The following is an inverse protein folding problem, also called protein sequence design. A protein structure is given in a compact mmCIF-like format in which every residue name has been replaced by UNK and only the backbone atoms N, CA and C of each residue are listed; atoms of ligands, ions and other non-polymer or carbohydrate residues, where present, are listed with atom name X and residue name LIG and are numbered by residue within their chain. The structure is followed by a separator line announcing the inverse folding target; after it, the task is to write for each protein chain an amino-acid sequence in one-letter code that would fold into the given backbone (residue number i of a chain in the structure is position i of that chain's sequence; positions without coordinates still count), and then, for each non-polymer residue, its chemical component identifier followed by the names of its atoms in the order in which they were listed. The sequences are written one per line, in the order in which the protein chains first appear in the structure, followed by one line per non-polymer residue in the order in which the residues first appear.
data_IF_013990430430
#
_entry.id   IF_013990430430
#
_cell.length_a   1.000
_cell.length_b   1.000
_cell.length_c   1.000
_cell.angle_alpha   90.00
_cell.angle_beta   90.00
_cell.angle_gamma   90.00
#
_symmetry.space_group_name_H-M   'P 1'
#
loop_
_entity.id
_entity.type
_entity.pdbx_description
1 polymer ?
#
# COMPACT_ATOMS: atom_id res chain seq x y z
N UNK A 1 51.58 38.71 -50.11
CA UNK A 1 51.53 37.56 -49.80
C UNK A 1 51.29 38.22 -47.95
N UNK A 2 49.89 36.94 -47.60
CA UNK A 2 49.07 37.02 -46.31
C UNK A 2 50.75 35.63 -45.78
N UNK A 3 50.63 35.80 -44.44
CA UNK A 3 49.60 35.49 -43.46
C UNK A 3 49.69 36.61 -42.78
N UNK A 4 49.35 37.10 -41.26
CA UNK A 4 47.58 36.67 -41.06
C UNK A 4 48.01 35.10 -39.51
N UNK A 5 47.75 35.83 -38.41
CA UNK A 5 48.00 35.35 -36.86
C UNK A 5 48.51 36.47 -35.96
N UNK A 6 47.95 36.41 -34.59
CA UNK A 6 46.52 36.17 -33.94
C UNK A 6 46.89 36.98 -32.50
N UNK A 7 46.22 38.24 -32.30
CA UNK A 7 45.58 39.13 -31.19
C UNK A 7 45.16 37.88 -30.06
N UNK A 8 45.71 37.67 -28.95
CA UNK A 8 44.93 37.16 -27.68
C UNK A 8 44.50 38.25 -27.47
N UNK A 9 42.64 37.87 -27.24
CA UNK A 9 42.13 38.88 -25.81
C UNK A 9 41.71 37.97 -24.91
N UNK A 10 42.26 38.19 -23.95
CA UNK A 10 41.37 37.03 -22.50
C UNK A 10 40.23 38.02 -21.83
N UNK A 11 39.35 37.30 -21.72
CA UNK A 11 38.28 37.53 -20.82
C UNK A 11 37.43 38.29 -21.08
N UNK A 12 36.01 37.78 -21.25
CA UNK A 12 35.26 37.55 -19.27
C UNK A 12 34.00 37.42 -20.18
N UNK A 13 33.69 35.77 -20.05
CA UNK A 13 32.66 34.71 -19.79
C UNK A 13 31.76 35.20 -18.85
N UNK A 14 30.70 35.41 -18.82
CA UNK A 14 29.51 35.84 -17.94
C UNK A 14 29.21 34.15 -17.46
N UNK A 15 29.74 33.93 -16.44
CA UNK A 15 28.94 32.57 -15.87
C UNK A 15 27.67 32.67 -15.61
N UNK A 16 26.71 32.76 -16.00
CA UNK A 16 25.23 32.39 -15.66
C UNK A 16 25.30 31.02 -15.48
N UNK A 17 25.65 30.62 -14.35
CA UNK A 17 25.03 29.61 -14.11
C UNK A 17 24.01 29.23 -13.63
N UNK A 18 22.73 29.72 -14.32
CA UNK A 18 21.42 29.33 -14.02
C UNK A 18 21.33 27.46 -14.00
N UNK A 19 21.24 26.97 -12.75
CA UNK A 19 21.04 26.02 -12.55
C UNK A 19 19.86 25.37 -12.92
N UNK A 20 19.36 24.93 -13.61
CA UNK A 20 17.62 24.31 -14.11
C UNK A 20 17.50 23.37 -13.35
N UNK A 21 17.02 23.55 -12.08
CA UNK A 21 16.21 22.85 -11.67
C UNK A 21 15.20 22.22 -12.17
N UNK A 22 15.39 21.04 -12.48
CA UNK A 22 14.55 20.01 -13.19
C UNK A 22 13.56 19.55 -12.50
N UNK A 23 12.53 20.51 -12.60
CA UNK A 23 11.33 20.22 -11.87
C UNK A 23 10.98 18.75 -12.15
N UNK A 24 11.08 17.42 -11.98
CA UNK A 24 10.86 16.31 -12.20
C UNK A 24 8.97 16.05 -11.99
N UNK A 25 8.40 16.56 -13.01
CA UNK A 25 6.71 16.49 -12.57
C UNK A 25 6.51 14.85 -12.51
N UNK A 26 6.31 14.39 -11.39
CA UNK A 26 5.64 13.28 -10.95
C UNK A 26 4.54 12.61 -12.01
N UNK A 27 5.12 11.87 -13.17
CA UNK A 27 4.24 11.19 -13.98
C UNK A 27 3.73 10.48 -12.95
N UNK A 28 2.48 9.43 -13.07
CA UNK A 28 1.34 8.91 -13.28
C UNK A 28 2.11 7.73 -13.06
N UNK A 29 2.59 6.50 -13.38
CA UNK A 29 2.74 5.73 -13.94
C UNK A 29 1.40 4.06 -13.41
N UNK A 30 1.13 3.03 -14.82
CA UNK A 30 0.19 2.34 -14.13
C UNK A 30 1.06 0.66 -14.73
N UNK A 31 0.91 0.00 -13.99
CA UNK A 31 1.33 -1.79 -14.33
C UNK A 31 -0.07 -1.90 -14.32
N UNK A 32 -0.59 -2.97 -15.10
CA UNK A 32 -1.36 -3.86 -15.76
C UNK A 32 -1.48 -4.83 -16.12
N UNK A 33 -2.09 -6.07 -15.34
CA UNK A 33 -1.64 -7.13 -15.61
C UNK A 33 -3.00 -7.29 -16.85
N UNK A 34 -3.25 -8.54 -17.90
CA UNK A 34 -3.82 -8.54 -19.06
C UNK A 34 -4.50 -10.33 -18.45
N UNK A 35 -5.76 -10.79 -19.43
CA UNK A 35 -6.44 -12.17 -19.16
C UNK A 35 -5.44 -12.80 -20.01
N UNK A 36 -4.66 -12.34 -20.96
CA UNK A 36 -4.12 -12.60 -22.61
C UNK A 36 -2.46 -13.19 -22.03
N UNK A 37 -2.71 -12.91 -20.48
CA UNK A 37 -0.92 -13.21 -19.56
C UNK A 37 0.08 -12.01 -20.07
N UNK A 38 -0.92 -10.60 -20.60
CA UNK A 38 0.73 -9.58 -20.84
C UNK A 38 0.83 -8.57 -19.56
N UNK A 39 1.52 -8.05 -19.56
CA UNK A 39 2.01 -7.18 -18.45
C UNK A 39 2.32 -5.76 -19.10
N UNK A 40 1.58 -4.71 -19.07
CA UNK A 40 2.17 -3.35 -19.80
C UNK A 40 2.52 -2.26 -18.94
N UNK A 41 3.13 -1.07 -18.96
CA UNK A 41 3.91 -0.10 -17.85
C UNK A 41 3.22 0.77 -18.64
N UNK A 42 2.34 1.57 -17.97
CA UNK A 42 1.41 2.80 -18.88
C UNK A 42 2.06 4.09 -17.95
N UNK A 43 2.55 5.06 -18.96
CA UNK A 43 2.74 6.33 -18.51
C UNK A 43 1.65 7.60 -18.60
N UNK A 44 1.50 8.42 -17.63
CA UNK A 44 1.07 9.77 -18.02
C UNK A 44 1.34 11.11 -18.62
N UNK A 45 0.58 10.83 -20.37
CA UNK A 45 0.76 11.92 -20.98
C UNK A 45 0.77 13.34 -20.43
N UNK A 46 2.30 13.99 -20.13
CA UNK A 46 2.38 15.08 -19.44
C UNK A 46 2.05 16.57 -20.85
N UNK A 47 2.16 16.26 -21.95
CA UNK A 47 2.19 17.19 -22.59
C UNK A 47 0.96 17.70 -23.12
N UNK A 48 -0.14 17.06 -22.47
CA UNK A 48 -1.83 17.61 -22.78
C UNK A 48 -1.79 18.30 -21.68
N UNK A 49 -2.24 19.67 -22.53
CA UNK A 49 -2.56 20.83 -21.40
C UNK A 49 -3.95 20.83 -20.42
N UNK A 50 -3.91 21.04 -19.05
CA UNK A 50 -4.94 20.47 -18.12
C UNK A 50 -6.35 20.86 -18.37
N UNK A 51 -6.92 21.67 -19.76
CA UNK A 51 -8.20 21.25 -20.21
C UNK A 51 -8.74 19.72 -20.94
N UNK A 52 -7.40 19.23 -21.03
CA UNK A 52 -7.49 17.73 -22.26
C UNK A 52 -7.53 16.57 -20.98
N UNK A 53 -8.37 15.65 -21.37
CA UNK A 53 -8.76 14.51 -20.73
C UNK A 53 -7.28 13.74 -20.81
N UNK A 54 -6.96 13.31 -19.67
CA UNK A 54 -6.02 12.43 -18.82
C UNK A 54 -5.64 10.85 -19.74
N UNK A 55 -4.49 10.56 -20.94
CA UNK A 55 -4.12 10.05 -22.02
C UNK A 55 -2.85 9.09 -21.09
N UNK A 56 -3.26 7.97 -21.20
CA UNK A 56 -1.69 7.00 -20.90
C UNK A 56 -1.29 6.72 -22.05
N UNK A 57 -0.24 6.79 -22.12
CA UNK A 57 0.82 6.03 -23.09
C UNK A 57 1.80 4.81 -22.89
N UNK A 58 1.63 3.91 -23.57
CA UNK A 58 2.26 2.32 -23.03
C UNK A 58 4.06 2.90 -23.21
N UNK A 59 4.49 2.51 -22.14
CA UNK A 59 6.01 2.34 -21.72
C UNK A 59 6.75 1.06 -22.19
N UNK A 60 6.09 -0.08 -22.17
CA UNK A 60 6.52 -1.37 -22.17
C UNK A 60 5.70 -2.24 -22.30
N UNK A 61 5.03 -3.42 -23.01
CA UNK A 61 3.92 -4.69 -23.04
C UNK A 61 4.89 -5.61 -22.97
N UNK A 62 5.20 -6.72 -22.24
CA UNK A 62 5.81 -7.84 -22.16
C UNK A 62 4.38 -8.98 -21.76
N UNK A 63 4.49 -10.37 -22.39
CA UNK A 63 3.83 -11.29 -22.28
C UNK A 63 5.00 -12.66 -21.28
N UNK A 64 4.59 -12.46 -20.17
CA UNK A 64 5.38 -13.66 -19.58
C UNK A 64 4.51 -14.64 -19.03
N UNK A 65 3.30 -14.26 -18.54
CA UNK A 65 2.91 -15.55 -18.47
C UNK A 65 1.86 -16.19 -19.22
N UNK A 66 1.14 -17.57 -19.54
CA UNK A 66 0.72 -18.43 -20.48
C UNK A 66 -0.53 -18.76 -20.07
N UNK A 67 -1.32 -17.67 -19.44
CA UNK A 67 -2.34 -17.78 -18.64
C UNK A 67 -2.44 -16.16 -17.75
N UNK A 68 -3.95 -15.74 -17.33
CA UNK A 68 -4.39 -14.88 -16.83
C UNK A 68 -3.49 -14.37 -16.07
N UNK A 69 -3.37 -12.92 -15.64
CA UNK A 69 -2.47 -12.55 -14.48
C UNK A 69 -3.43 -12.20 -13.72
N UNK A 70 -3.68 -13.06 -12.57
CA UNK A 70 -4.60 -12.44 -12.05
C UNK A 70 -4.36 -12.11 -10.26
N UNK A 71 -2.98 -11.43 -10.47
CA UNK A 71 -2.43 -10.62 -8.99
C UNK A 71 -1.43 -10.04 -9.57
N UNK A 72 -1.22 -8.90 -8.86
CA UNK A 72 -0.56 -7.68 -9.15
C UNK A 72 0.02 -7.00 -7.79
N UNK A 73 1.13 -6.56 -7.87
CA UNK A 73 1.37 -5.96 -6.46
C UNK A 73 2.94 -5.16 -6.43
N UNK A 74 3.39 -3.96 -6.01
CA UNK A 74 4.51 -2.98 -6.28
C UNK A 74 5.02 -2.94 -5.23
N UNK A 75 6.67 -3.07 -5.28
CA UNK A 75 7.19 -3.05 -4.13
C UNK A 75 7.32 -1.18 -3.80
N UNK A 76 7.07 -0.88 -2.19
CA UNK A 76 6.64 0.34 -1.38
C UNK A 76 7.95 1.09 -2.20
N UNK A 77 9.35 0.78 -2.58
CA UNK A 77 10.38 1.53 -3.39
C UNK A 77 9.92 2.12 -4.62
N UNK A 78 9.07 1.35 -5.35
CA UNK A 78 8.69 1.83 -6.60
C UNK A 78 9.62 1.09 -7.97
N UNK A 79 11.06 0.46 -7.32
CA UNK A 79 11.63 -0.40 -7.81
C UNK A 79 11.44 -1.70 -8.74
N UNK A 80 10.36 -2.23 -8.16
CA UNK A 80 10.06 -3.50 -8.59
C UNK A 80 8.48 -3.60 -8.56
N UNK A 81 8.08 -4.38 -9.61
CA UNK A 81 6.58 -4.77 -9.58
C UNK A 81 6.98 -6.90 -9.74
N UNK A 82 5.31 -6.89 -9.28
CA UNK A 82 4.99 -9.06 -9.16
C UNK A 82 4.28 -8.79 -9.56
N UNK A 83 4.02 -9.71 -10.65
CA UNK A 83 3.04 -10.42 -11.27
C UNK A 83 3.15 -12.18 -11.17
N UNK A 84 1.43 -12.31 -10.80
CA UNK A 84 1.24 -14.27 -10.51
C UNK A 84 -0.24 -14.05 -11.08
N UNK A 85 -0.72 -15.43 -11.52
CA UNK A 85 -1.56 -16.13 -12.28
C UNK A 85 -2.19 -17.67 -12.19
N UNK A 86 -3.16 -18.01 -13.10
CA UNK A 86 -3.26 -19.56 -12.86
C UNK A 86 -2.36 -20.19 -13.59
N UNK A 87 -1.02 -19.65 -13.90
CA UNK A 87 0.05 -20.25 -14.59
C UNK A 87 0.99 -20.96 -13.24
N UNK A 88 2.15 -21.18 -13.32
CA UNK A 88 2.62 -21.69 -12.48
C UNK A 88 4.15 -20.90 -12.34
N UNK A 89 3.93 -19.19 -12.67
CA UNK A 89 5.26 -18.39 -12.82
C UNK A 89 4.93 -17.45 -11.48
N UNK A 90 5.87 -16.72 -10.96
CA UNK A 90 6.29 -15.66 -10.35
C UNK A 90 6.75 -14.60 -11.51
N UNK A 91 6.66 -13.48 -11.52
CA UNK A 91 7.50 -12.63 -12.19
C UNK A 91 7.59 -11.52 -11.84
N UNK A 92 9.00 -10.68 -11.72
CA UNK A 92 9.42 -9.98 -10.94
C UNK A 92 9.47 -9.13 -12.62
N UNK A 93 9.33 -7.76 -12.32
CA UNK A 93 9.50 -6.23 -13.34
C UNK A 93 10.15 -5.55 -12.30
N UNK A 94 11.72 -5.08 -13.22
CA UNK A 94 12.58 -4.09 -12.69
C UNK A 94 11.43 -2.96 -13.24
N UNK A 95 11.00 -1.92 -12.40
CA UNK A 95 10.80 -0.43 -12.66
C UNK A 95 11.56 0.46 -12.92
N UNK A 96 12.70 0.27 -12.73
CA UNK A 96 13.42 1.30 -12.80
C UNK A 96 14.39 1.29 -13.79
N UNK A 97 14.68 2.33 -14.37
CA UNK A 97 15.72 2.26 -15.83
C UNK A 97 14.46 1.82 -16.55
N UNK A 98 13.81 1.59 -16.74
CA UNK A 98 12.73 1.05 -17.92
C UNK A 98 12.44 2.32 -18.54
N UNK A 99 13.36 3.26 -19.45
CA UNK A 99 12.82 4.14 -20.21
C UNK A 99 13.39 3.73 -22.02
N UNK A 100 11.92 3.41 -22.21
CA UNK A 100 11.73 2.66 -23.77
C UNK A 100 12.17 1.09 -23.68
N UNK A 101 11.21 0.26 -23.76
CA UNK A 101 12.24 -1.32 -24.31
C UNK A 101 11.57 -1.94 -23.60
N UNK A 102 11.99 -3.00 -23.44
CA UNK A 102 11.18 -3.74 -23.01
C UNK A 102 12.06 -4.49 -21.36
N UNK A 103 11.18 -4.20 -20.45
CA UNK A 103 12.02 -4.02 -19.28
C UNK A 103 12.92 -5.71 -18.97
N UNK A 104 13.64 -5.61 -17.81
CA UNK A 104 14.16 -6.66 -17.24
C UNK A 104 13.76 -7.12 -16.17
N UNK A 105 13.07 -8.28 -16.34
CA UNK A 105 12.21 -9.06 -15.67
C UNK A 105 12.63 -10.77 -14.91
N UNK A 106 12.45 -11.07 -14.02
CA UNK A 106 12.86 -12.66 -13.91
C UNK A 106 11.48 -13.08 -13.67
N UNK A 107 11.51 -14.27 -14.49
CA UNK A 107 10.45 -15.54 -14.01
C UNK A 107 10.66 -16.22 -13.07
N UNK A 108 10.25 -16.48 -12.34
CA UNK A 108 10.20 -17.82 -11.64
C UNK A 108 9.34 -19.05 -11.23
N UNK A 109 9.44 -20.00 -11.65
CA UNK A 109 8.77 -21.02 -11.72
C UNK A 109 8.30 -21.59 -10.16
N UNK A 110 6.97 -21.81 -10.19
CA UNK A 110 6.29 -22.16 -8.72
C UNK A 110 6.01 -23.43 -9.11
N UNK A 111 6.19 -24.30 -8.21
CA UNK A 111 5.86 -25.82 -7.92
C UNK A 111 3.89 -26.30 -7.88
N UNK A 112 3.44 -24.97 -7.98
CA UNK A 112 1.99 -24.97 -8.19
C UNK A 112 1.51 -23.55 -9.07
N UNK A 113 0.35 -24.45 -9.69
CA UNK A 113 -0.28 -23.24 -10.40
C UNK A 113 -1.54 -22.61 -9.73
N UNK A 114 -2.42 -21.70 -9.89
CA UNK A 114 -3.40 -20.86 -9.58
C UNK A 114 -3.21 -20.44 -8.08
N UNK A 115 -2.84 -18.96 -8.38
CA UNK A 115 -2.20 -18.43 -7.85
C UNK A 115 -3.21 -16.80 -7.59
N UNK A 116 -3.99 -16.86 -6.92
CA UNK A 116 -4.76 -15.82 -7.07
C UNK A 116 -4.36 -14.32 -6.20
N UNK A 117 -3.81 -14.07 -5.37
CA UNK A 117 -3.23 -12.69 -5.06
C UNK A 117 -1.83 -12.95 -4.63
N UNK A 118 -0.84 -12.05 -5.03
CA UNK A 118 0.32 -11.78 -4.33
C UNK A 118 0.45 -10.32 -3.33
N UNK A 119 1.60 -10.38 -2.51
CA UNK A 119 1.16 -9.14 -2.04
C UNK A 119 2.80 -9.09 -1.24
N UNK A 120 3.51 -8.09 -1.77
CA UNK A 120 4.15 -7.59 -1.26
C UNK A 120 4.73 -7.03 0.42
N UNK A 121 5.33 -6.95 1.30
CA UNK A 121 5.78 -6.13 2.40
C UNK A 121 5.92 -5.13 2.20
N UNK A 122 5.57 -4.41 2.92
CA UNK A 122 5.98 -2.95 2.71
C UNK A 122 7.53 -2.71 3.06
N UNK A 123 8.57 -3.49 3.81
CA UNK A 123 10.09 -3.51 3.90
C UNK A 123 10.24 -3.67 2.68
N UNK A 124 9.90 -4.41 1.72
CA UNK A 124 10.12 -5.03 0.46
C UNK A 124 11.17 -6.69 0.55
N UNK A 125 10.98 -7.18 1.97
CA UNK A 125 12.02 -8.54 2.02
C UNK A 125 11.10 -9.70 1.88
N UNK A 126 9.85 -9.85 1.78
CA UNK A 126 9.10 -10.72 1.95
C UNK A 126 8.13 -10.32 0.62
N UNK A 127 7.48 -11.59 0.24
CA UNK A 127 6.42 -11.83 -1.07
C UNK A 127 5.32 -12.95 -0.27
N UNK A 128 4.01 -12.50 -0.32
CA UNK A 128 3.27 -13.67 -0.03
C UNK A 128 2.64 -14.00 -0.87
N UNK A 129 2.27 -15.07 -1.06
CA UNK A 129 1.16 -15.45 -2.61
C UNK A 129 -0.30 -16.69 -1.54
N UNK A 130 -0.82 -15.90 -2.12
CA UNK A 130 -1.99 -17.13 -1.93
C UNK A 130 -2.65 -17.93 -3.16
N UNK A 131 -3.17 -19.26 -2.28
CA UNK A 131 -3.07 -20.15 -3.47
C UNK A 131 -4.79 -20.60 -3.75
N UNK A 132 -5.12 -21.24 -4.49
CA UNK A 132 -6.43 -21.78 -4.89
C UNK A 132 -6.24 -23.52 -3.94
N UNK A 133 -5.17 -23.99 -3.91
CA UNK A 133 -4.91 -25.50 -3.13
C UNK A 133 -4.98 -25.12 -1.53
N UNK A 134 -5.51 -24.04 -0.89
CA UNK A 134 -5.84 -23.29 0.38
C UNK A 134 -4.19 -22.91 0.98
N UNK A 135 -3.46 -23.10 0.53
CA UNK A 135 -1.55 -22.55 0.83
C UNK A 135 -1.16 -21.07 0.71
N UNK A 136 -0.79 -20.75 1.52
CA UNK A 136 0.11 -19.47 1.75
C UNK A 136 1.36 -19.77 1.77
N UNK A 137 1.80 -18.85 0.54
CA UNK A 137 2.82 -18.93 0.27
C UNK A 137 4.09 -17.57 1.05
N UNK A 138 5.17 -17.77 1.32
CA UNK A 138 5.88 -17.03 2.05
C UNK A 138 7.77 -17.10 1.01
N UNK A 139 7.98 -15.93 0.37
CA UNK A 139 9.43 -15.82 -0.83
C UNK A 139 10.18 -14.68 -0.09
N UNK A 140 11.17 -15.13 0.44
CA UNK A 140 12.17 -13.79 0.00
C UNK A 140 12.12 -12.89 -1.27
N UNK A 141 12.15 -11.68 -1.36
CA UNK A 141 11.60 -10.50 -2.25
C UNK A 141 12.84 -10.00 -2.67
N UNK A 142 14.05 -10.50 -2.08
CA UNK A 142 15.20 -10.29 -2.71
C UNK A 142 16.07 -11.68 -3.65
N UNK A 143 15.65 -13.09 -3.02
CA UNK A 143 15.99 -13.73 -3.62
C UNK A 143 14.83 -14.40 -4.52
N UNK A 144 13.90 -14.56 -4.17
CA UNK A 144 12.61 -15.28 -4.49
C UNK A 144 12.33 -16.78 -3.99
N UNK A 145 13.49 -16.84 -2.80
CA UNK A 145 13.43 -18.73 -2.65
C UNK A 145 11.83 -18.41 -1.68
N UNK A 146 11.60 -19.44 -1.36
CA UNK A 146 10.45 -19.80 -0.60
C UNK A 146 10.93 -19.65 0.75
N UNK A 147 10.38 -19.19 1.70
CA UNK A 147 10.62 -19.11 3.25
C UNK A 147 9.35 -20.21 3.76
N UNK A 148 8.13 -20.04 3.86
CA UNK A 148 7.51 -20.93 4.56
C UNK A 148 6.13 -21.16 3.55
N UNK A 149 5.56 -22.19 3.47
CA UNK A 149 4.18 -22.52 3.71
C UNK A 149 3.21 -22.62 4.83
N UNK A 150 2.19 -21.84 4.45
CA UNK A 150 1.74 -21.67 5.89
C UNK A 150 -0.14 -22.69 5.37
N UNK A 151 -0.69 -23.97 6.55
CA UNK A 151 -1.44 -24.99 5.66
C UNK A 151 -2.55 -24.50 7.29
N UNK A 152 -3.58 -23.90 6.75
CA UNK A 152 -4.64 -24.22 7.61
C UNK A 152 -6.07 -24.32 6.80
N UNK A 153 -5.98 -23.71 5.80
CA UNK A 153 -7.34 -23.83 4.62
C UNK A 153 -7.14 -24.98 3.77
N UNK A 154 -7.93 -25.51 3.73
CA UNK A 154 -8.59 -27.39 2.99
C UNK A 154 -9.04 -26.25 1.36
N UNK A 155 -9.40 -24.91 1.42
CA UNK A 155 -10.11 -24.99 -0.19
C UNK A 155 -9.16 -23.48 -0.33
N UNK A 156 -9.65 -23.31 -1.72
CA UNK A 156 -9.11 -21.87 -2.48
C UNK A 156 -9.27 -20.77 -1.71
N UNK A 157 -7.84 -20.54 -1.40
CA UNK A 157 -7.69 -18.32 -1.27
C UNK A 157 -7.87 -18.04 -2.25
N UNK A 158 -8.79 -16.65 -1.98
CA UNK A 158 -8.94 -15.54 -2.92
C UNK A 158 -8.06 -14.20 -2.69
N UNK A 159 -7.84 -13.84 -1.56
CA UNK A 159 -7.92 -13.03 -0.94
C UNK A 159 -6.19 -12.62 0.03
N UNK A 160 -5.45 -11.62 0.18
CA UNK A 160 -4.15 -11.63 1.08
C UNK A 160 -4.13 -10.50 1.22
N UNK A 161 -3.40 -10.00 2.86
CA UNK A 161 -3.34 -8.71 3.28
C UNK A 161 -1.99 -8.87 4.23
N UNK A 162 -1.10 -7.86 4.07
CA UNK A 162 0.00 -8.12 5.47
C UNK A 162 0.11 -6.46 5.99
N UNK A 163 0.22 -6.77 6.84
CA UNK A 163 0.30 -5.10 8.43
C UNK A 163 1.85 -4.59 7.84
N UNK A 164 1.47 -3.43 7.93
CA UNK A 164 3.05 -2.74 7.48
C UNK A 164 3.94 -2.87 8.70
N UNK A 165 5.70 -3.32 8.59
CA UNK A 165 6.16 -2.75 9.37
C UNK A 165 6.53 -1.32 9.65
N UNK A 166 6.51 -1.04 10.91
CA UNK A 166 7.30 -0.05 11.36
C UNK A 166 8.77 -0.24 11.68
N UNK A 167 9.90 0.54 10.89
CA UNK A 167 11.08 0.18 11.61
C UNK A 167 10.83 1.26 13.01
N UNK A 168 11.79 0.74 13.87
CA UNK A 168 11.82 1.78 15.31
C UNK A 168 12.82 3.33 14.86
N UNK A 169 12.14 3.81 14.77
CA UNK A 169 12.59 5.22 14.11
C UNK A 169 11.43 6.12 13.75
N UNK A 170 10.79 5.77 13.11
CA UNK A 170 9.20 6.59 13.09
C UNK A 170 8.44 6.67 14.38
N UNK A 171 8.49 8.12 15.23
CA UNK A 171 7.67 8.00 15.90
C UNK A 171 6.71 8.54 15.54
N UNK A 172 5.45 8.12 15.53
CA UNK A 172 3.98 8.65 15.26
C UNK A 172 3.47 9.50 16.15
N UNK A 173 3.38 11.12 15.39
CA UNK A 173 2.69 12.01 16.07
C UNK A 173 1.50 11.88 15.70
N UNK A 174 0.38 11.87 16.80
CA UNK A 174 -0.97 11.59 16.41
C UNK A 174 -1.40 12.78 16.33
N UNK A 175 -2.28 12.46 14.66
CA UNK A 175 -3.03 13.60 14.61
C UNK A 175 -3.86 14.03 15.60
N UNK A 176 -3.76 14.67 16.81
CA UNK A 176 -4.69 14.94 17.28
C UNK A 176 -5.47 16.22 16.71
N UNK A 177 -6.41 15.96 15.96
CA UNK A 177 -7.53 16.93 15.80
C UNK A 177 -8.69 17.19 16.99
N UNK A 178 -9.11 18.00 17.25
CA UNK A 178 -9.72 18.80 18.52
C UNK A 178 -11.16 16.99 18.41
N UNK A 179 -11.43 17.01 19.37
CA UNK A 179 -11.99 15.63 19.87
C UNK A 179 -13.52 16.67 19.81
N UNK A 180 -14.07 16.82 18.58
CA UNK A 180 -15.66 16.46 18.45
C UNK A 180 -16.29 15.48 18.68
N UNK A 181 -17.17 15.71 20.49
CA UNK A 181 -17.96 14.81 21.02
C UNK A 181 -19.57 15.22 19.86
N UNK A 182 -19.46 13.85 19.69
CA UNK A 182 -20.66 13.28 18.36
C UNK A 182 -22.05 13.21 19.81
N UNK A 183 -22.66 14.37 20.09
CA UNK A 183 -23.68 14.25 20.76
C UNK A 183 -24.74 13.43 19.82
N UNK A 184 -25.01 12.07 20.30
CA UNK A 184 -26.18 11.27 19.78
C UNK A 184 -27.39 12.07 19.82
N UNK A 185 -28.27 12.40 18.82
CA UNK A 185 -29.61 13.15 18.74
C UNK A 185 -30.55 11.66 18.49
N UNK A 186 -31.13 11.22 19.85
CA UNK A 186 -32.05 10.44 19.58
C UNK A 186 -33.34 11.13 19.16
N UNK A 187 -33.84 11.02 17.63
CA UNK A 187 -34.97 11.30 17.32
C UNK A 187 -35.93 9.71 16.97
N UNK A 188 -36.70 9.61 17.82
CA UNK A 188 -37.88 8.75 17.52
C UNK A 188 -39.05 9.06 17.40
N UNK A 189 -39.08 8.03 16.05
CA UNK A 189 -40.44 8.23 15.02
C UNK A 189 -41.87 7.65 15.85
N UNK A 190 -42.51 8.82 15.84
CA UNK A 190 -43.75 8.49 16.68
C UNK A 190 -44.85 8.54 15.36
N UNK A 191 -45.35 7.42 15.20
CA UNK A 191 -47.19 7.06 14.78
C UNK A 191 -48.19 6.29 15.77
N UNK A 192 -48.86 6.65 16.02
CA UNK A 192 -49.78 5.59 16.30
C UNK A 192 -50.96 6.24 17.73
N UNK A 193 -51.73 6.68 17.62
CA UNK A 193 -53.27 7.34 18.41
C UNK A 193 -53.41 5.99 18.88
N UNK A 194 -54.10 6.06 20.01
CA UNK A 194 -55.17 5.83 20.70
C UNK A 194 -55.11 5.17 22.51
N UNK A 195 -56.46 6.36 23.33
CA UNK A 195 -56.95 6.40 24.55
C UNK A 195 -56.08 5.94 25.63
N UNK A 196 -56.60 7.30 26.30
CA UNK A 196 -56.60 7.52 27.90
C UNK A 196 -57.52 7.17 29.49
N UNK A 197 -56.59 6.96 30.61
CA UNK A 197 -56.02 8.25 31.13
C UNK A 197 -56.00 7.48 32.82
N UNK A 198 -54.76 8.31 33.27
CA UNK A 198 -55.11 9.18 34.76
C UNK A 198 -54.27 8.79 35.91
N UNK A 199 -53.55 10.60 35.77
CA UNK A 199 -52.97 10.86 37.35
C UNK A 199 -52.10 10.41 38.37
N UNK A 200 -51.12 10.79 39.12
CA UNK A 200 -50.66 12.01 38.95
C UNK A 200 -49.23 12.06 39.90
N UNK A 201 -47.88 12.69 40.01
CA UNK A 201 -47.67 13.54 40.91
C UNK A 201 -45.51 13.45 41.58
N UNK A 202 -45.13 14.39 41.62
CA UNK A 202 -44.04 14.31 42.55
C UNK A 202 -42.64 14.46 41.75
N UNK A 203 -41.58 15.07 41.75
CA UNK A 203 -40.89 16.39 41.84
C UNK A 203 -39.98 15.88 42.78
N UNK A 204 -38.56 16.46 42.94
CA UNK A 204 -37.83 17.09 43.57
C UNK A 204 -36.45 16.37 43.19
N UNK A 205 -35.21 17.09 42.55
CA UNK A 205 -34.46 18.18 43.09
C UNK A 205 -33.20 17.42 44.20
N UNK A 206 -31.60 17.24 43.59
CA UNK A 206 -30.81 18.46 43.96
C UNK A 206 -29.24 18.74 42.96
N UNK A 207 -28.89 19.57 42.75
CA UNK A 207 -27.09 19.93 42.74
C UNK A 207 -26.70 19.43 43.81
N UNK A 208 -24.99 19.13 43.70
CA UNK A 208 -23.99 19.24 44.25
C UNK A 208 -22.77 18.77 43.67
N UNK A 209 -21.40 19.99 43.11
CA UNK A 209 -20.51 19.83 42.53
C UNK A 209 -19.35 20.04 43.22
N UNK A 210 -18.87 18.99 42.87
CA UNK A 210 -17.03 19.21 43.95
C UNK A 210 -15.79 18.51 42.75
N UNK A 211 -15.09 19.82 42.32
CA UNK A 211 -13.93 19.36 41.50
C UNK A 211 -12.13 18.97 42.21
N UNK A 212 -12.12 17.59 41.80
CA UNK A 212 -10.82 17.14 41.83
C UNK A 212 -10.26 17.22 40.95
N UNK A 213 -9.16 17.52 41.50
CA UNK A 213 -7.46 17.73 41.00
C UNK A 213 -6.86 15.88 40.13
N UNK A 214 -6.96 15.63 39.04
CA UNK A 214 -6.51 14.10 38.97
C UNK A 214 -4.92 14.49 38.70
N UNK A 215 -4.38 13.96 39.33
CA UNK A 215 -2.75 13.75 38.73
C UNK A 215 -3.02 12.22 37.92
N UNK A 216 -2.17 13.17 36.35
CA UNK A 216 -1.83 12.25 35.96
C UNK A 216 -1.15 11.15 36.00
N UNK A 217 -1.45 9.47 35.79
CA UNK A 217 -0.27 8.79 36.38
C UNK A 217 0.40 8.30 35.34
N UNK A 218 1.71 8.64 35.09
CA UNK A 218 2.63 8.67 33.34
C UNK A 218 2.95 6.90 33.33
N UNK A 219 2.52 6.05 34.07
CA UNK A 219 3.09 4.75 34.33
C UNK A 219 2.31 3.57 33.22
N UNK A 220 0.62 4.60 33.16
CA UNK A 220 0.11 3.82 32.12
C UNK A 220 0.38 4.01 31.30
N UNK A 221 1.24 5.16 30.21
CA UNK A 221 1.78 5.85 28.81
C UNK A 221 2.32 4.75 28.45
N UNK A 222 3.71 4.63 29.54
CA UNK A 222 5.14 4.30 29.32
C UNK A 222 4.16 2.47 28.80
N UNK A 223 3.75 2.42 29.54
CA UNK A 223 3.03 0.29 29.09
C UNK A 223 2.56 -0.12 28.22
N UNK A 224 1.45 1.21 27.66
CA UNK A 224 0.82 1.64 26.46
C UNK A 224 2.04 1.56 25.37
N UNK A 225 2.75 2.52 25.25
CA UNK A 225 4.24 2.35 24.33
C UNK A 225 5.15 1.07 24.28
N UNK A 226 5.04 0.12 25.26
CA UNK A 226 5.80 -0.60 25.34
C UNK A 226 5.56 -1.91 24.28
N UNK A 227 3.77 -2.07 25.20
CA UNK A 227 2.89 -2.98 23.78
C UNK A 227 2.71 -2.60 22.75
N UNK A 228 2.48 -1.42 21.85
CA UNK A 228 2.82 -0.81 21.21
C UNK A 228 3.82 -0.80 20.41
N UNK A 229 5.35 -0.71 20.84
CA UNK A 229 6.78 -1.16 20.32
C UNK A 229 6.80 -2.47 19.62
N UNK A 230 5.70 -3.76 21.58
CA UNK A 230 5.63 -5.36 20.49
C UNK A 230 5.03 -5.71 19.66
N UNK A 231 3.89 -4.96 19.71
CA UNK A 231 2.96 -4.79 18.08
C UNK A 231 3.63 -4.59 16.85
N UNK A 232 4.11 -3.45 16.76
CA UNK A 232 5.11 -2.84 15.24
C UNK A 232 5.90 -3.50 14.98
N UNK A 233 6.38 -4.83 16.05
CA UNK A 233 7.33 -5.80 15.78
C UNK A 233 6.59 -6.97 15.31
N UNK A 234 5.48 -7.02 15.34
CA UNK A 234 4.37 -8.58 14.86
C UNK A 234 4.44 -8.01 13.27
N UNK A 235 4.91 -8.76 12.61
CA UNK A 235 4.43 -8.95 11.32
C UNK A 235 3.11 -9.59 10.99
N UNK A 236 2.08 -9.56 10.63
CA UNK A 236 0.82 -10.00 9.96
C UNK A 236 0.74 -10.52 8.92
N UNK A 237 0.69 -11.56 8.72
CA UNK A 237 -0.36 -11.92 7.14
C UNK A 237 -1.83 -12.34 7.36
N UNK A 238 -2.81 -11.85 6.82
CA UNK A 238 -4.06 -12.05 6.73
C UNK A 238 -4.65 -12.82 5.57
N UNK A 239 -5.29 -13.76 5.46
CA UNK A 239 -5.83 -14.36 4.09
C UNK A 239 -7.17 -14.92 4.28
N UNK A 240 -8.09 -14.75 3.46
CA UNK A 240 -9.47 -14.99 3.06
C UNK A 240 -9.64 -16.14 1.67
N UNK A 241 -10.47 -17.13 1.68
CA UNK A 241 -10.69 -17.56 0.65
C UNK A 241 -12.28 -17.90 0.78
N UNK A 242 -12.51 -19.22 0.15
CA UNK A 242 -13.72 -19.91 0.09
C UNK A 242 -14.23 -20.51 1.20
N UNK A 243 -13.72 -20.68 2.28
CA UNK A 243 -13.69 -21.11 3.66
C UNK A 243 -14.37 -19.74 4.15
N UNK A 244 -15.27 -19.79 5.26
CA UNK A 244 -15.83 -18.86 5.80
C UNK A 244 -15.38 -18.49 6.94
N UNK A 245 -14.22 -18.07 6.85
CA UNK A 245 -12.58 -18.31 7.86
C UNK A 245 -11.91 -17.59 7.19
N UNK A 246 -11.16 -16.55 8.00
CA UNK A 246 -9.77 -15.97 7.88
C UNK A 246 -8.73 -16.58 8.16
N UNK A 247 -7.66 -16.55 8.56
CA UNK A 247 -6.23 -17.02 8.96
C UNK A 247 -5.49 -15.72 9.17
N UNK A 248 -4.97 -15.22 10.30
CA UNK A 248 -3.96 -14.27 11.23
C UNK A 248 -2.83 -15.15 11.16
N UNK A 249 -1.36 -14.76 10.71
CA UNK A 249 -0.30 -15.27 10.99
C UNK A 249 1.10 -14.83 10.93
N UNK A 250 1.53 -14.62 12.25
CA UNK A 250 2.54 -14.14 12.65
C UNK A 250 3.56 -14.75 12.07
N UNK A 251 4.70 -13.81 11.30
CA UNK A 251 6.01 -14.05 10.62
C UNK A 251 7.12 -13.18 11.06
N UNK A 252 8.18 -13.36 11.02
CA UNK A 252 9.02 -13.44 11.70
C UNK A 252 9.77 -11.96 10.20
#
# INVERSE_FOLDING_TARGET
MRPSGSDVQDGTAAGVNEANKVETLALLHMVVGYEDGSVVLYQENSLRSAKSKRTMDVVWSVKCHRNPVLGLDLSSDMRFAISIGSDNAMVKYNLFGAHQGVPEFLQVPLKTTGIAEVKVRNDNKIVALAGWDGRIRIFSARAFKPLAVLKHHRESLYCLDTADVQEAGELYVPLTGPATTVQRDDTEDNAGQDDEPRRPANVTSEDESESESESEDDSDDEDALAERRLWSKRHWIAAGGKENRISLWEIY
#
